data_IF_441532626321
#
_entry.id   IF_441532626321
#
_cell.length_a   1.000
_cell.length_b   1.000
_cell.length_c   1.000
_cell.angle_alpha   90.00
_cell.angle_beta   90.00
_cell.angle_gamma   90.00
#
_symmetry.space_group_name_H-M   'P 1'
#
loop_
_entity.id
_entity.type
_entity.pdbx_description
1 polymer ?
#
# COMPACT_ATOMS: atom_id res chain seq x y z
N UNK A 1 -13.16 -9.98 -50.43
CA UNK A 1 -13.84 -10.32 -48.86
C UNK A 1 -15.16 -9.34 -48.51
N UNK A 2 -15.86 -10.27 -47.70
CA UNK A 2 -17.38 -9.94 -47.67
C UNK A 2 -17.16 -8.00 -46.64
N UNK A 3 -17.74 -7.05 -46.82
CA UNK A 3 -17.23 -5.92 -46.07
C UNK A 3 -17.59 -5.90 -44.71
N UNK A 4 -18.92 -7.22 -44.35
CA UNK A 4 -19.27 -7.34 -43.01
C UNK A 4 -17.78 -8.04 -42.18
N UNK A 5 -17.09 -9.14 -42.82
CA UNK A 5 -15.61 -9.40 -42.58
C UNK A 5 -14.77 -8.16 -41.81
N UNK A 6 -14.34 -7.49 -43.44
CA UNK A 6 -13.55 -6.36 -42.67
C UNK A 6 -13.68 -5.22 -42.07
N UNK A 7 -14.96 -5.01 -41.47
CA UNK A 7 -15.73 -4.46 -40.37
C UNK A 7 -15.52 -5.14 -38.77
N UNK A 8 -15.60 -6.35 -38.84
CA UNK A 8 -15.13 -7.28 -37.73
C UNK A 8 -13.76 -7.11 -37.25
N UNK A 9 -13.22 -7.25 -38.42
CA UNK A 9 -11.51 -7.52 -37.75
C UNK A 9 -11.02 -5.82 -37.57
N UNK A 10 -11.54 -5.21 -38.00
CA UNK A 10 -10.95 -3.52 -37.83
C UNK A 10 -11.50 -2.89 -36.52
N UNK A 11 -12.92 -3.80 -35.59
CA UNK A 11 -13.67 -3.59 -34.38
C UNK A 11 -12.64 -4.73 -33.15
N UNK A 12 -12.17 -5.65 -33.97
CA UNK A 12 -11.48 -6.94 -33.14
C UNK A 12 -9.81 -6.07 -32.61
N UNK A 13 -9.33 -5.37 -33.90
CA UNK A 13 -8.10 -5.17 -33.94
C UNK A 13 -8.26 -3.56 -33.06
N UNK A 14 -9.43 -2.99 -33.03
CA UNK A 14 -9.40 -1.59 -32.06
C UNK A 14 -9.99 -2.23 -30.89
N UNK A 15 -10.50 -3.01 -30.45
CA UNK A 15 -10.66 -3.85 -29.27
C UNK A 15 -9.21 -4.37 -28.43
N UNK A 16 -8.43 -5.33 -29.46
CA UNK A 16 -7.60 -5.44 -28.65
C UNK A 16 -6.31 -4.08 -28.59
N UNK A 17 -6.43 -3.31 -29.34
CA UNK A 17 -5.59 -1.96 -29.04
C UNK A 17 -5.98 -1.42 -27.56
N UNK A 18 -7.17 -1.44 -27.38
CA UNK A 18 -7.73 -1.06 -25.81
C UNK A 18 -7.47 -2.09 -25.04
N UNK A 19 -7.39 -3.23 -25.42
CA UNK A 19 -7.31 -4.45 -24.23
C UNK A 19 -6.14 -4.07 -23.41
N UNK A 20 -4.87 -3.66 -24.54
CA UNK A 20 -3.38 -3.55 -24.31
C UNK A 20 -2.80 -2.33 -23.53
N UNK A 21 -3.71 -0.93 -24.00
CA UNK A 21 -3.70 0.07 -22.96
C UNK A 21 -4.47 0.01 -21.87
N UNK A 22 -5.20 -0.88 -21.22
CA UNK A 22 -5.93 -0.93 -20.20
C UNK A 22 -4.96 -2.09 -19.40
N UNK A 23 -4.56 -3.03 -19.95
CA UNK A 23 -3.26 -3.68 -19.30
C UNK A 23 -2.27 -3.15 -18.63
N UNK A 24 -1.40 -2.00 -19.76
CA UNK A 24 -0.74 -1.27 -19.39
C UNK A 24 -0.95 -0.50 -17.64
N UNK A 25 -2.38 0.13 -17.96
CA UNK A 25 -2.88 1.12 -16.97
C UNK A 25 -2.85 0.19 -15.70
N UNK A 26 -3.48 -1.13 -15.98
CA UNK A 26 -3.81 -1.80 -14.69
C UNK A 26 -2.35 -2.16 -13.87
N UNK A 27 -1.53 -2.85 -15.36
CA UNK A 27 0.20 -2.96 -14.14
C UNK A 27 0.90 -1.45 -13.96
N UNK A 28 0.60 -0.66 -14.53
CA UNK A 28 0.95 0.79 -13.85
C UNK A 28 0.55 1.31 -12.17
N UNK A 29 -1.23 1.17 -12.30
CA UNK A 29 -1.77 1.30 -11.10
C UNK A 29 -1.27 0.59 -9.74
N UNK A 30 -1.09 -0.87 -9.77
CA UNK A 30 -1.07 -2.11 -9.58
C UNK A 30 0.39 -1.72 -8.88
N UNK A 31 1.06 -1.27 -9.12
CA UNK A 31 2.62 -0.91 -8.98
C UNK A 31 2.69 0.49 -7.94
N UNK A 32 1.98 1.49 -8.23
CA UNK A 32 1.43 2.24 -7.76
C UNK A 32 0.58 2.07 -5.86
N UNK A 33 -0.34 0.82 -5.81
CA UNK A 33 -0.79 0.28 -5.07
C UNK A 33 -0.02 -0.10 -4.01
N UNK A 34 1.19 -0.97 -4.26
CA UNK A 34 2.62 -1.28 -3.88
C UNK A 34 3.26 -0.74 -2.96
N UNK A 35 3.72 0.64 -3.69
CA UNK A 35 4.77 1.37 -3.14
C UNK A 35 3.58 2.36 -2.31
N UNK A 36 2.65 2.29 -2.57
CA UNK A 36 1.38 2.90 -1.27
C UNK A 36 1.24 2.05 0.22
N UNK A 37 1.33 0.92 -0.37
CA UNK A 37 1.01 0.31 0.83
C UNK A 37 2.58 -0.14 1.81
N UNK A 38 3.90 -0.21 1.54
CA UNK A 38 4.75 -0.20 1.25
C UNK A 38 5.33 0.89 2.52
N UNK A 39 4.71 2.55 1.84
CA UNK A 39 4.98 3.71 2.58
C UNK A 39 4.28 3.74 4.02
N UNK A 40 2.67 3.48 3.44
CA UNK A 40 1.71 2.92 5.10
C UNK A 40 2.30 1.89 6.02
N UNK A 41 3.07 0.76 5.84
CA UNK A 41 3.70 -0.16 6.61
C UNK A 41 5.15 0.50 7.12
N UNK A 42 5.46 1.17 6.67
CA UNK A 42 6.44 2.04 7.28
C UNK A 42 6.40 3.15 7.82
N UNK A 43 5.56 3.90 7.97
CA UNK A 43 4.85 4.87 8.74
C UNK A 43 4.35 4.15 10.02
N UNK A 44 3.52 2.96 9.95
CA UNK A 44 3.41 2.44 11.55
C UNK A 44 4.39 1.69 11.85
N UNK A 45 5.13 1.06 11.34
CA UNK A 45 6.38 0.48 11.77
C UNK A 45 6.95 1.82 12.66
N UNK A 46 7.21 2.95 12.02
CA UNK A 46 7.87 3.96 12.69
C UNK A 46 7.29 4.63 13.83
N UNK A 47 5.90 4.59 13.78
CA UNK A 47 5.12 4.72 15.04
C UNK A 47 5.30 3.69 16.54
N UNK A 48 5.13 2.54 16.24
CA UNK A 48 5.67 1.36 16.71
C UNK A 48 6.96 1.70 17.35
N UNK A 49 8.21 1.98 16.75
CA UNK A 49 9.57 2.04 17.17
C UNK A 49 9.17 3.42 17.96
N UNK A 50 8.56 4.55 17.70
CA UNK A 50 8.76 5.89 18.80
C UNK A 50 8.34 5.33 20.11
N UNK A 51 7.15 4.85 19.74
CA UNK A 51 6.80 4.11 21.28
C UNK A 51 7.56 2.68 22.16
N UNK A 52 8.36 2.16 21.19
CA UNK A 52 9.13 1.38 21.94
C UNK A 52 10.62 2.10 22.12
N UNK A 53 10.74 2.88 22.16
CA UNK A 53 12.30 3.90 22.53
C UNK A 53 11.78 4.63 23.80
N UNK A 54 10.53 5.11 23.88
CA UNK A 54 10.00 6.00 25.05
C UNK A 54 9.90 4.89 26.06
N UNK A 55 9.19 3.56 26.11
CA UNK A 55 8.89 3.07 26.84
C UNK A 55 10.25 1.95 27.53
N UNK A 56 10.88 1.98 26.26
CA UNK A 56 12.73 1.23 26.56
C UNK A 56 13.02 2.37 27.67
N UNK A 57 13.01 3.82 27.69
CA UNK A 57 13.84 4.43 27.77
C UNK A 57 13.17 5.02 29.71
N UNK A 58 12.06 5.11 30.00
CA UNK A 58 10.87 5.10 30.94
C UNK A 58 11.89 3.95 31.98
N UNK A 59 11.88 2.46 31.46
CA UNK A 59 12.22 1.75 32.02
C UNK A 59 13.17 1.81 32.82
N UNK A 60 14.36 2.55 31.95
CA UNK A 60 15.50 2.55 32.48
C UNK A 60 15.83 3.52 33.41
N UNK A 61 15.16 4.34 33.11
CA UNK A 61 15.09 5.79 34.70
C UNK A 61 13.83 5.15 35.97
N UNK A 62 13.16 4.19 35.82
CA UNK A 62 12.83 3.24 37.19
C UNK A 62 13.76 2.19 37.23
N UNK A 63 14.32 1.44 36.24
CA UNK A 63 15.59 0.57 36.92
C UNK A 63 16.67 1.29 37.79
N UNK A 64 17.18 2.49 37.27
CA UNK A 64 18.09 3.62 37.93
C UNK A 64 17.39 4.20 39.32
N UNK A 65 16.35 4.27 39.36
CA UNK A 65 15.39 4.94 40.55
C UNK A 65 15.58 3.53 41.73
N UNK A 66 15.37 2.39 41.06
CA UNK A 66 15.33 1.58 42.58
C UNK A 66 16.53 1.10 42.62
N UNK A 67 17.58 0.99 42.01
CA UNK A 67 19.54 0.29 42.35
C UNK A 67 19.55 2.19 43.29
N UNK A 68 19.15 3.24 42.78
CA UNK A 68 19.48 3.93 43.95
C UNK A 68 18.91 4.15 45.23
N UNK A 69 17.34 3.84 45.02
CA UNK A 69 16.75 3.73 46.21
C UNK A 69 17.33 2.29 47.27
N UNK A 70 18.16 1.25 46.74
CA UNK A 70 18.64 -0.05 47.29
C UNK A 70 19.98 0.05 47.77
N UNK A 71 20.61 1.19 47.27
CA UNK A 71 21.79 1.63 47.43
C UNK A 71 21.66 2.31 48.92
N UNK A 72 21.08 3.59 48.71
CA UNK A 72 20.44 4.66 49.79
C UNK A 72 19.68 3.57 51.04
N UNK A 73 19.45 2.67 51.02
CA UNK A 73 18.64 2.07 52.10
C UNK A 73 19.55 1.30 52.19
N UNK A 74 20.55 0.17 51.70
CA UNK A 74 22.20 -0.30 52.37
C UNK A 74 22.97 0.48 53.17
N UNK A 75 23.23 1.80 52.33
CA UNK A 75 24.44 2.67 53.11
C UNK A 75 23.96 3.26 54.10
N UNK A 76 22.86 3.69 54.23
CA UNK A 76 22.83 5.04 55.18
C UNK A 76 21.53 4.77 55.72
N UNK A 77 20.73 3.60 55.47
CA UNK A 77 19.30 3.44 56.45
C UNK A 77 17.78 4.34 55.93
N UNK A 78 16.90 3.75 56.62
CA UNK A 78 15.65 4.66 55.75
C UNK A 78 15.74 5.69 55.99
N UNK A 79 16.07 6.88 56.61
CA UNK A 79 15.79 8.54 57.18
C UNK A 79 16.76 9.34 56.27
N UNK A 80 17.25 8.56 55.30
CA UNK A 80 18.16 9.29 54.21
C UNK A 80 17.65 9.38 52.41
N UNK A 81 16.37 8.35 52.84
CA UNK A 81 15.68 8.29 51.61
C UNK A 81 14.64 9.80 51.52
N UNK A 82 14.51 10.89 51.18
CA UNK A 82 13.72 12.22 51.81
C UNK A 82 13.03 12.08 49.96
N UNK A 83 11.70 12.48 49.91
CA UNK A 83 10.98 12.16 48.36
C UNK A 83 11.69 13.60 47.75
N UNK A 84 12.41 14.51 48.00
CA UNK A 84 12.67 15.99 47.25
C UNK A 84 14.04 15.16 46.97
N UNK A 85 15.12 14.29 47.06
CA UNK A 85 16.10 13.67 46.58
C UNK A 85 16.02 13.08 45.60
N UNK A 86 14.88 11.91 45.91
CA UNK A 86 14.70 11.25 44.82
C UNK A 86 13.99 11.98 43.34
N UNK A 87 13.23 13.29 43.54
CA UNK A 87 12.62 13.87 42.32
C UNK A 87 14.02 14.56 42.00
N UNK A 88 14.89 14.83 42.43
CA UNK A 88 16.05 15.64 42.30
C UNK A 88 17.44 14.87 41.42
N UNK A 89 17.24 13.45 41.45
CA UNK A 89 17.96 12.73 40.52
C UNK A 89 16.80 12.26 39.44
N UNK A 90 15.70 12.10 39.52
CA UNK A 90 14.96 11.82 38.32
C UNK A 90 14.74 13.25 37.20
N UNK A 91 14.95 14.51 37.85
CA UNK A 91 14.86 15.79 37.08
C UNK A 91 16.35 15.93 36.73
N UNK A 92 17.36 15.51 36.84
CA UNK A 92 18.88 14.87 36.28
C UNK A 92 18.42 14.28 35.62
N UNK A 93 18.07 13.47 35.91
CA UNK A 93 17.88 12.09 34.26
C UNK A 93 17.12 12.65 33.14
N UNK A 94 15.51 13.27 33.68
CA UNK A 94 15.16 13.68 32.63
C UNK A 94 15.95 15.14 31.74
N UNK A 95 16.56 15.84 32.32
CA UNK A 95 17.14 16.95 31.41
C UNK A 95 18.77 16.28 30.68
N UNK A 96 19.41 14.95 31.14
CA UNK A 96 20.19 14.22 30.55
C UNK A 96 19.77 13.58 29.20
N UNK A 97 18.70 12.90 29.49
CA UNK A 97 18.23 12.16 28.75
C UNK A 97 17.07 12.34 27.35
N UNK A 98 16.02 13.50 27.77
CA UNK A 98 15.05 14.47 27.08
C UNK A 98 15.42 15.19 25.95
N UNK A 99 16.82 15.38 25.75
CA UNK A 99 17.43 16.55 24.53
C UNK A 99 17.81 15.31 23.33
N UNK A 100 18.73 14.37 23.89
CA UNK A 100 18.67 13.27 22.58
C UNK A 100 17.47 12.67 22.15
N UNK A 101 16.43 12.06 22.83
CA UNK A 101 15.08 11.72 22.49
C UNK A 101 14.30 12.42 21.71
N UNK A 102 14.86 13.63 22.33
CA UNK A 102 13.92 14.92 21.46
C UNK A 102 14.12 15.26 20.02
N UNK A 103 15.93 15.25 19.73
CA UNK A 103 16.41 15.53 18.44
C UNK A 103 16.13 14.37 17.87
N UNK A 104 16.20 13.21 18.52
CA UNK A 104 15.76 11.63 18.02
C UNK A 104 14.60 11.36 17.05
N UNK A 105 13.87 12.02 17.76
CA UNK A 105 11.90 12.43 17.26
C UNK A 105 12.09 13.34 16.55
N UNK A 106 12.35 14.36 16.34
CA UNK A 106 12.05 15.72 15.95
C UNK A 106 12.61 15.28 14.35
N UNK A 107 14.22 14.67 14.19
CA UNK A 107 14.76 14.19 13.26
C UNK A 107 13.83 13.21 12.11
N UNK A 108 13.46 12.10 12.65
CA UNK A 108 12.75 11.59 12.52
C UNK A 108 10.95 11.69 12.07
N UNK A 109 10.48 12.56 12.41
CA UNK A 109 8.92 13.62 12.12
C UNK A 109 9.27 14.19 11.24
N UNK A 110 10.38 14.84 11.02
CA UNK A 110 10.52 15.96 9.76
C UNK A 110 10.58 15.45 8.80
N UNK A 111 10.87 14.07 8.21
CA UNK A 111 11.10 13.79 7.20
C UNK A 111 9.87 13.26 6.75
N UNK A 112 9.11 12.67 7.80
CA UNK A 112 7.98 12.43 7.51
C UNK A 112 6.37 13.01 7.52
N UNK A 113 6.23 14.25 7.48
CA UNK A 113 5.52 15.74 7.71
C UNK A 113 4.62 15.78 6.64
N UNK A 114 5.25 15.44 5.65
CA UNK A 114 3.94 15.73 4.43
C UNK A 114 2.49 15.00 4.19
N UNK A 115 2.83 13.57 4.47
CA UNK A 115 1.56 12.43 4.04
C UNK A 115 0.91 11.96 5.50
N UNK A 116 0.12 12.90 6.22
CA UNK A 116 -1.26 12.37 7.14
C UNK A 116 -1.41 10.38 6.94
N UNK A 117 -1.18 9.69 7.22
CA UNK A 117 -1.73 8.44 7.63
C UNK A 117 -3.05 8.06 6.74
N UNK A 118 -4.26 9.00 7.27
CA UNK A 118 -5.18 9.14 7.05
C UNK A 118 -5.53 9.74 5.13
N UNK A 119 -4.53 10.09 4.75
CA UNK A 119 -4.49 10.70 3.50
C UNK A 119 -3.91 9.62 2.27
N UNK A 120 -2.94 9.30 3.10
CA UNK A 120 -2.03 7.79 2.38
C UNK A 120 -3.64 6.91 2.27
N UNK A 121 -4.06 6.23 3.02
CA UNK A 121 -4.85 5.26 3.38
C UNK A 121 -6.65 5.24 2.32
N UNK A 122 -7.08 6.88 2.66
CA UNK A 122 -7.81 7.28 1.49
C UNK A 122 -7.15 6.87 -0.11
N UNK A 123 -6.31 7.49 -0.33
CA UNK A 123 -5.86 7.40 -2.03
C UNK A 123 -5.52 5.84 -1.91
N UNK A 124 -5.12 5.03 -1.28
CA UNK A 124 -5.06 3.35 -1.37
C UNK A 124 -6.61 3.11 -1.46
N UNK A 125 -7.63 3.90 -1.08
CA UNK A 125 -8.86 3.17 -1.29
C UNK A 125 -9.04 3.44 -2.85
N UNK A 126 -8.85 4.82 -3.18
CA UNK A 126 -9.04 5.58 -4.74
C UNK A 126 -8.77 4.33 -5.27
N UNK A 127 -7.48 4.32 -5.23
CA UNK A 127 -6.61 3.43 -6.06
C UNK A 127 -6.92 1.89 -6.04
N UNK A 128 -7.09 1.70 -5.36
CA UNK A 128 -7.93 0.08 -5.29
C UNK A 128 -9.37 0.16 -5.96
N UNK A 129 -10.09 0.78 -5.45
CA UNK A 129 -11.02 0.80 -6.51
C UNK A 129 -11.05 1.44 -8.07
N UNK A 130 -10.29 2.19 -8.24
CA UNK A 130 -9.82 2.33 -9.87
C UNK A 130 -9.85 1.28 -10.35
N UNK A 131 -8.64 0.17 -9.68
CA UNK A 131 -7.85 -0.99 -10.07
C UNK A 131 -9.03 -2.41 -10.35
N UNK A 132 -10.32 -2.07 -9.58
CA UNK A 132 -11.23 -2.93 -9.71
C UNK A 132 -12.18 -2.63 -10.91
N UNK A 133 -12.54 -1.42 -11.17
CA UNK A 133 -12.90 -0.55 -12.46
C UNK A 133 -12.21 -0.76 -13.54
N UNK A 134 -10.55 -1.34 -13.92
CA UNK A 134 -9.89 -1.12 -14.83
C UNK A 134 -10.27 -2.84 -14.85
N UNK A 135 -10.17 -3.76 -14.06
CA UNK A 135 -10.39 -5.12 -14.42
C UNK A 135 -12.03 -5.48 -14.98
N UNK A 136 -12.78 -4.87 -14.54
CA UNK A 136 -13.90 -4.65 -15.11
C UNK A 136 -14.04 -4.32 -16.71
N UNK A 137 -13.64 -3.54 -17.16
CA UNK A 137 -13.41 -2.87 -18.27
C UNK A 137 -13.38 -3.80 -18.31
N UNK A 138 -11.60 -4.38 -18.62
CA UNK A 138 -10.67 -5.08 -19.44
C UNK A 138 -11.78 -6.65 -19.28
N UNK A 139 -12.47 -7.29 -18.66
CA UNK A 139 -13.02 -8.46 -18.68
C UNK A 139 -14.17 -7.88 -19.36
N UNK A 140 -14.46 -6.78 -19.73
CA UNK A 140 -16.06 -6.52 -20.70
C UNK A 140 -15.41 -6.57 -22.38
N UNK A 141 -13.92 -5.98 -22.40
CA UNK A 141 -13.52 -5.65 -23.75
C UNK A 141 -13.26 -7.23 -24.41
N UNK A 142 -12.68 -8.08 -23.42
CA UNK A 142 -11.97 -9.40 -23.62
C UNK A 142 -13.10 -10.51 -24.19
N UNK A 143 -14.84 -10.07 -23.46
CA UNK A 143 -16.09 -10.90 -23.69
C UNK A 143 -16.30 -10.09 -25.21
N UNK A 144 -16.08 -8.94 -25.21
CA UNK A 144 -16.55 -8.86 -27.00
C UNK A 144 -15.82 -8.94 -27.72
N UNK A 145 -14.33 -9.08 -27.79
CA UNK A 145 -13.53 -10.40 -28.51
C UNK A 145 -13.50 -11.50 -28.73
N UNK A 146 -14.41 -11.92 -27.93
CA UNK A 146 -14.22 -13.60 -27.92
C UNK A 146 -15.86 -13.38 -28.91
N UNK A 147 -16.70 -12.74 -28.22
CA UNK A 147 -18.29 -12.71 -29.13
C UNK A 147 -18.12 -12.36 -30.32
N UNK A 148 -16.97 -11.13 -30.93
CA UNK A 148 -17.10 -11.04 -32.33
C UNK A 148 -16.21 -12.07 -32.78
N UNK A 149 -15.29 -12.96 -32.47
CA UNK A 149 -14.47 -14.10 -33.25
C UNK A 149 -15.11 -15.09 -33.51
N UNK A 150 -16.54 -15.34 -32.31
CA UNK A 150 -17.24 -16.49 -32.58
C UNK A 150 -18.15 -16.03 -34.17
N UNK A 151 -18.77 -14.79 -33.73
CA UNK A 151 -19.22 -14.30 -34.78
C UNK A 151 -18.69 -14.45 -36.29
N UNK A 152 -17.44 -14.25 -36.65
CA UNK A 152 -16.71 -14.25 -37.78
C UNK A 152 -16.46 -16.09 -37.99
N UNK A 153 -16.45 -16.70 -36.97
CA UNK A 153 -16.49 -17.91 -37.38
C UNK A 153 -17.63 -18.78 -38.01
N UNK A 154 -18.83 -18.32 -37.38
CA UNK A 154 -20.24 -18.44 -37.68
C UNK A 154 -20.59 -18.19 -39.09
N UNK A 155 -19.98 -17.03 -39.80
CA UNK A 155 -19.95 -16.36 -41.23
C UNK A 155 -19.21 -17.09 -41.93
N UNK A 156 -18.39 -17.36 -41.63
CA UNK A 156 -17.29 -18.23 -42.48
C UNK A 156 -18.07 -19.31 -42.60
N UNK A 157 -17.80 -20.26 -41.63
CA UNK A 157 -19.03 -21.36 -42.11
C UNK A 157 -20.21 -21.58 -42.82
N UNK A 158 -21.35 -20.41 -42.53
CA UNK A 158 -22.07 -20.17 -43.30
C UNK A 158 -22.08 -19.28 -44.64
N UNK A 159 -21.06 -19.19 -45.19
CA UNK A 159 -20.32 -18.73 -46.56
C UNK A 159 -20.00 -20.18 -47.49
N UNK A 160 -19.39 -20.56 -46.61
CA UNK A 160 -18.51 -22.13 -46.88
C UNK A 160 -19.86 -23.04 -47.17
N UNK A 161 -20.40 -23.27 -46.26
CA UNK A 161 -22.11 -24.22 -46.77
C UNK A 161 -22.92 -23.53 -47.85
N UNK A 162 -22.85 -22.36 -47.92
CA UNK A 162 -23.53 -21.15 -49.11
C UNK A 162 -23.04 -22.33 -51.00
N UNK A 163 -21.34 -21.90 -50.36
CA UNK A 163 -20.55 -21.99 -51.88
C UNK A 163 -20.68 -23.71 -52.34
N UNK A 164 -21.01 -24.46 -50.88
CA UNK A 164 -20.95 -26.29 -51.21
C UNK A 164 -22.28 -26.42 -51.62
N UNK A 165 -23.19 -25.53 -51.67
CA UNK A 165 -24.41 -25.71 -52.11
C UNK A 165 -24.92 -25.63 -53.34
N UNK A 166 -24.06 -24.23 -53.93
CA UNK A 166 -24.26 -24.10 -55.14
C UNK A 166 -22.92 -24.32 -56.09
N UNK A 167 -22.19 -25.53 -55.68
CA UNK A 167 -21.01 -26.26 -56.14
C UNK A 167 -21.85 -27.55 -57.03
N UNK A 168 -22.69 -28.31 -55.76
CA UNK A 168 -23.57 -29.24 -56.07
C UNK A 168 -25.30 -29.32 -57.03
N UNK A 169 -25.24 -28.00 -56.91
CA UNK A 169 -26.35 -27.30 -57.96
C UNK A 169 -26.19 -27.16 -59.60
N UNK A 170 -24.82 -27.21 -59.74
CA UNK A 170 -24.13 -27.31 -61.01
C UNK A 170 -24.08 -28.26 -61.51
#
# INVERSE_FOLDING_TARGET
MNKKQEILKNICKKNKGKLDSISRSEAQVTKEISELENTIIDIKNFKLSIIKIILTRLLLVITINLLVMIYVYISKGNNYLTFNKMISVNILLLIIYLPDTLIHIKNKILIKKNNSLHNLENTLIEKKHHLTKLKKEKQTIHNNIIAIERNKINIQENWNKYNTINYLAK
#
